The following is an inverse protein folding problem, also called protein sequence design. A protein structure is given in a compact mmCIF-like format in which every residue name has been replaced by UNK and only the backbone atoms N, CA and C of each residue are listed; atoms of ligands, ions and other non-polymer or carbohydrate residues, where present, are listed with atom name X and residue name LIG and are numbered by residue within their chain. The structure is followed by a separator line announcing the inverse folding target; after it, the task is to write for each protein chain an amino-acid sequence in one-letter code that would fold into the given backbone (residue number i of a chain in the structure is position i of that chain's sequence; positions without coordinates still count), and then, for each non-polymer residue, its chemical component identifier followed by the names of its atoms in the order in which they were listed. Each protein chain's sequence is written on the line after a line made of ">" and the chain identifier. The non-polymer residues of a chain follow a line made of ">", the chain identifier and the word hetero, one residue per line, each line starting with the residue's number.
data_IF_337389204242
#
_entry.id   IF_337389204242
#
_cell.length_a   1.000
_cell.length_b   1.000
_cell.length_c   1.000
_cell.angle_alpha   90.00
_cell.angle_beta   90.00
_cell.angle_gamma   90.00
#
_symmetry.space_group_name_H-M   'P 1'
#
loop_
_entity.id
_entity.type
_entity.pdbx_description
1 polymer ?
#
# COMPACT_ATOMS: atom_id res chain seq x y z
N UNK A 1 0.46 -4.10 -4.31
CA UNK A 1 0.02 -2.26 -4.47
C UNK A 1 -1.36 -2.19 -4.89
N UNK A 2 -2.08 -3.20 -5.97
CA UNK A 2 -3.63 -3.02 -6.25
C UNK A 2 -4.64 -3.93 -5.49
N UNK A 3 -4.25 -5.17 -5.16
CA UNK A 3 -4.50 -5.43 -3.79
C UNK A 3 -3.85 -6.01 -2.83
N UNK A 4 -4.44 -5.75 -0.93
CA UNK A 4 -3.61 -7.02 -0.27
C UNK A 4 -3.21 -8.40 -0.77
N UNK A 5 -2.06 -8.26 -0.21
CA UNK A 5 -1.55 -10.26 -0.67
C UNK A 5 -2.77 -11.21 0.29
N UNK A 6 -3.23 -12.23 -0.37
CA UNK A 6 -4.47 -13.26 -0.05
C UNK A 6 -3.74 -14.14 1.56
N UNK A 7 -4.23 -13.74 2.84
CA UNK A 7 -4.25 -14.46 3.76
C UNK A 7 -3.91 -15.75 3.95
N UNK A 8 -4.45 -16.36 2.87
CA UNK A 8 -4.40 -18.07 2.72
C UNK A 8 -2.97 -18.16 1.71
N UNK A 9 -2.19 -17.48 1.13
CA UNK A 9 -1.65 -17.62 0.37
C UNK A 9 -0.17 -18.06 1.11
N UNK A 10 0.54 -18.80 0.52
CA UNK A 10 2.08 -18.92 1.14
C UNK A 10 2.45 -17.82 1.90
N UNK A 11 2.51 -16.54 1.06
CA UNK A 11 2.93 -15.49 1.61
C UNK A 11 2.30 -14.43 2.83
N UNK A 12 1.13 -15.25 2.84
CA UNK A 12 0.16 -14.69 3.77
C UNK A 12 0.48 -14.43 5.23
N UNK A 13 1.15 -15.19 5.98
CA UNK A 13 1.27 -15.42 7.19
C UNK A 13 2.82 -14.45 7.50
N UNK A 14 3.42 -14.44 6.57
CA UNK A 14 4.45 -13.52 6.97
C UNK A 14 4.26 -12.41 6.65
N UNK A 15 3.76 -11.85 5.95
CA UNK A 15 2.87 -10.41 4.84
C UNK A 15 2.21 -9.57 6.33
N UNK A 16 1.43 -10.76 7.05
CA UNK A 16 0.70 -9.94 8.35
C UNK A 16 1.47 -9.97 9.48
N UNK A 17 2.03 -10.93 9.66
CA UNK A 17 3.28 -10.48 10.68
C UNK A 17 4.12 -9.38 10.97
N UNK A 18 4.87 -8.84 9.77
CA UNK A 18 5.37 -7.52 9.29
C UNK A 18 4.97 -6.61 8.77
N UNK A 19 3.71 -6.52 8.07
CA UNK A 19 2.87 -5.17 8.27
C UNK A 19 1.06 -5.09 9.08
N UNK A 20 1.84 -4.30 10.16
CA UNK A 20 1.09 -3.76 10.79
C UNK A 20 -0.50 -3.21 10.29
N UNK A 21 -0.21 -2.19 9.57
CA UNK A 21 -1.65 -1.71 8.70
C UNK A 21 -1.53 -1.98 7.26
N UNK A 22 -1.94 -3.51 6.93
CA UNK A 22 -2.20 -2.92 5.26
C UNK A 22 -3.22 -2.74 5.00
N UNK A 23 -2.75 -1.95 3.81
CA UNK A 23 -3.52 -1.39 2.64
C UNK A 23 -3.34 -1.35 1.29
N UNK A 24 -3.99 -1.57 0.73
CA UNK A 24 -4.04 -1.05 -0.68
C UNK A 24 -4.58 -0.26 -1.91
N UNK A 25 -3.99 -0.46 -2.92
CA UNK A 25 -4.90 0.74 -4.06
C UNK A 25 -6.41 0.72 -4.11
N UNK A 26 -7.08 -0.26 -4.02
CA UNK A 26 -8.73 -0.85 -3.84
C UNK A 26 -9.29 -0.01 -2.96
N UNK A 27 -8.33 -0.19 -1.45
CA UNK A 27 -9.12 0.35 -0.48
C UNK A 27 -9.37 1.58 -0.72
N UNK A 28 -7.77 2.32 -1.00
CA UNK A 28 -7.87 3.86 -0.85
C UNK A 28 -8.86 4.19 -1.76
N UNK A 29 -9.38 3.74 -3.43
CA UNK A 29 -10.09 4.44 -4.36
C UNK A 29 -11.41 4.02 -3.66
N UNK A 30 -11.85 2.72 -2.77
CA UNK A 30 -13.10 2.60 -2.44
C UNK A 30 -13.25 3.59 -1.04
N UNK A 31 -12.47 4.15 -0.49
CA UNK A 31 -12.55 4.91 0.63
C UNK A 31 -12.61 6.73 0.00
N UNK A 32 -12.08 6.81 -1.04
CA UNK A 32 -11.84 8.46 -2.05
C UNK A 32 -13.36 8.52 -2.74
N UNK A 33 -14.44 7.42 -3.18
CA UNK A 33 -15.27 6.77 -3.62
C UNK A 33 -16.77 7.13 -3.31
N UNK A 34 -16.49 6.75 -1.94
CA UNK A 34 -17.44 6.69 -0.57
C UNK A 34 -17.38 7.74 0.15
N UNK A 35 -16.47 8.74 0.00
CA UNK A 35 -16.55 10.68 0.77
C UNK A 35 -15.85 9.45 1.99
N UNK A 36 -14.97 8.96 2.19
CA UNK A 36 -14.78 8.77 3.47
C UNK A 36 -13.75 9.24 4.20
N UNK A 37 -12.76 10.18 3.17
CA UNK A 37 -11.63 11.47 3.39
C UNK A 37 -12.55 12.46 3.80
N UNK A 38 -12.25 13.36 5.33
CA UNK A 38 -12.85 14.23 5.07
C UNK A 38 -12.18 15.42 4.66
N UNK A 39 -10.89 15.12 4.50
CA UNK A 39 -9.72 16.13 4.34
C UNK A 39 -8.70 15.57 3.32
N UNK A 40 -8.10 16.03 2.13
CA UNK A 40 -6.80 15.47 1.21
C UNK A 40 -5.57 14.90 2.17
N UNK A 41 -5.27 15.47 3.40
CA UNK A 41 -4.14 14.81 4.03
C UNK A 41 -4.71 13.23 4.61
N UNK A 42 -5.58 12.52 4.79
CA UNK A 42 -6.13 11.69 5.05
C UNK A 42 -5.89 10.39 3.99
N UNK A 43 -6.35 10.88 2.79
CA UNK A 43 -5.95 9.95 1.15
C UNK A 43 -4.59 10.16 1.35
N UNK A 44 -3.25 11.13 1.35
CA UNK A 44 -2.21 10.96 1.58
C UNK A 44 -1.78 10.41 2.09
N UNK A 45 -1.74 10.42 3.73
CA UNK A 45 -1.64 9.40 4.79
C UNK A 45 -1.68 8.23 3.96
N UNK A 46 -2.97 7.58 3.87
CA UNK A 46 -3.29 6.22 3.15
C UNK A 46 -2.29 5.72 2.25
N UNK A 47 -1.95 6.72 1.32
CA UNK A 47 -0.88 6.55 -0.16
C UNK A 47 0.13 6.38 0.29
N UNK A 48 0.99 7.22 1.61
CA UNK A 48 2.14 6.87 1.75
C UNK A 48 2.29 6.18 3.07
N UNK A 49 1.10 5.26 3.71
CA UNK A 49 1.33 4.03 4.13
C UNK A 49 1.09 3.03 3.13
N UNK A 50 0.72 2.85 2.25
CA UNK A 50 1.00 1.58 1.24
C UNK A 50 2.40 1.71 0.50
N UNK A 51 2.74 3.22 0.44
CA UNK A 51 4.27 3.10 -0.19
C UNK A 51 5.17 2.05 1.03
N UNK A 52 4.73 2.68 2.07
CA UNK A 52 5.65 2.61 3.05
C UNK A 52 5.77 1.17 3.24
N UNK A 53 3.83 0.16 3.34
CA UNK A 53 4.30 -1.01 3.69
C UNK A 53 4.89 -1.93 2.88
N UNK A 54 4.82 -1.18 1.51
CA UNK A 54 5.63 -1.65 0.06
C UNK A 54 6.87 -1.57 0.01
N UNK A 55 8.08 -0.95 0.54
CA UNK A 55 9.00 -0.61 0.68
C UNK A 55 9.56 -1.84 1.84
N UNK A 56 9.16 -1.74 3.29
CA UNK A 56 9.00 -2.79 4.20
C UNK A 56 9.23 -3.94 4.15
N UNK A 57 8.07 -4.59 3.24
CA UNK A 57 7.84 -5.97 2.73
C UNK A 57 9.11 -6.41 1.60
N UNK A 58 8.68 -5.54 0.97
CA UNK A 58 9.92 -6.24 -0.46
C UNK A 58 11.11 -5.43 -0.67
N UNK A 59 12.16 -6.66 -1.01
CA UNK A 59 13.17 -6.11 -1.12
C UNK A 59 13.85 -4.88 -2.50
N UNK A 60 14.69 -3.71 -2.18
CA UNK A 60 15.15 -2.84 -3.18
C UNK A 60 15.40 -3.07 -4.46
N UNK A 61 15.82 -4.60 -4.60
CA UNK A 61 16.21 -5.41 -6.10
C UNK A 61 14.90 -5.53 -6.76
N UNK A 62 14.02 -5.67 -6.14
CA UNK A 62 12.42 -6.29 -6.31
C UNK A 62 11.94 -5.15 -7.62
N UNK A 63 11.18 -5.86 -8.40
CA UNK A 63 10.63 -4.75 -9.24
C UNK A 63 9.05 -4.24 -8.69
N UNK A 64 8.72 -4.83 -8.34
CA UNK A 64 7.60 -3.89 -6.96
C UNK A 64 8.24 -3.09 -6.09
N UNK A 65 9.17 -3.01 -5.65
CA UNK A 65 9.71 -2.09 -4.83
C UNK A 65 10.35 -0.43 -5.79
N UNK A 66 10.62 -1.19 -7.23
CA UNK A 66 11.21 -0.26 -7.92
C UNK A 66 10.07 0.38 -8.92
N UNK A 67 8.83 -0.34 -8.63
CA UNK A 67 7.24 0.22 -8.96
C UNK A 67 6.71 1.36 -8.03
N UNK A 68 6.92 0.57 -6.68
CA UNK A 68 6.74 1.76 -5.79
C UNK A 68 7.62 3.05 -5.78
N UNK A 69 8.69 2.92 -6.06
CA UNK A 69 9.31 4.22 -6.36
C UNK A 69 8.80 5.15 -7.40
N UNK A 70 8.39 4.34 -8.75
CA UNK A 70 8.38 5.27 -9.56
C UNK A 70 6.81 5.85 -9.16
N UNK A 71 5.86 5.18 -8.10
CA UNK A 71 4.84 5.73 -7.89
C UNK A 71 4.95 6.74 -7.17
N UNK A 72 5.35 6.82 -6.32
CA UNK A 72 5.92 8.06 -5.17
C UNK A 72 6.41 9.10 -6.05
N UNK A 73 7.53 8.99 -6.69
CA UNK A 73 7.99 10.16 -7.28
C UNK A 73 6.67 10.74 -8.63
N UNK A 74 6.04 9.68 -8.66
CA UNK A 74 4.65 10.53 -9.41
C UNK A 74 3.74 11.51 -8.55
N UNK A 75 3.27 10.90 -7.45
CA UNK A 75 2.89 11.42 -6.34
C UNK A 75 3.37 12.66 -5.83
N UNK A 76 4.52 13.29 -5.55
CA UNK A 76 5.07 14.28 -5.04
C UNK A 76 5.21 15.41 -6.25
#
# INVERSE_FOLDING_TARGET
>A
FLELVDRGSDDGPEYYSTIERPIALSTISRRLKNEQYSAIHQFKKDFELMLNNCFRYNESSSDIYKQGKRLQTAFN
#
